data_IF_233372988280
#
_entry.id   IF_233372988280
#
_cell.length_a   1.000
_cell.length_b   1.000
_cell.length_c   1.000
_cell.angle_alpha   90.00
_cell.angle_beta   90.00
_cell.angle_gamma   90.00
#
_symmetry.space_group_name_H-M   'P 1'
#
loop_
_entity.id
_entity.type
_entity.pdbx_description
1 polymer ?
#
# COMPACT_ATOMS: atom_id res chain seq x y z
N UNK A 1 56.16 6.44 51.03
CA UNK A 1 56.76 5.81 49.81
C UNK A 1 56.45 5.77 48.22
N UNK A 2 56.81 6.89 47.71
CA UNK A 2 57.27 7.05 46.63
C UNK A 2 57.63 6.09 45.53
N UNK A 3 57.10 6.00 44.09
CA UNK A 3 57.89 5.84 43.47
C UNK A 3 56.80 5.93 41.70
N UNK A 4 57.75 7.10 41.55
CA UNK A 4 57.08 7.22 39.75
C UNK A 4 57.90 6.94 38.52
N UNK A 5 57.08 6.66 37.62
CA UNK A 5 57.73 6.18 36.65
C UNK A 5 57.02 6.65 35.46
N UNK A 6 56.96 7.91 34.96
CA UNK A 6 57.90 8.57 33.87
C UNK A 6 57.10 8.41 32.22
N UNK A 7 56.85 9.09 32.00
CA UNK A 7 56.55 9.48 30.27
C UNK A 7 57.05 8.91 29.51
N UNK A 8 56.82 8.44 28.03
CA UNK A 8 57.44 8.23 27.34
C UNK A 8 56.34 8.54 26.45
N UNK A 9 56.46 9.95 25.51
CA UNK A 9 56.03 10.55 24.64
C UNK A 9 56.64 9.67 23.20
N UNK A 10 55.86 9.62 22.11
CA UNK A 10 56.48 9.43 20.92
C UNK A 10 55.97 10.07 19.64
N UNK A 11 56.06 11.31 19.20
CA UNK A 11 56.04 11.91 17.95
C UNK A 11 56.26 11.14 16.74
N UNK A 12 55.23 10.87 16.01
CA UNK A 12 55.53 10.92 14.68
C UNK A 12 54.94 11.94 13.64
N UNK A 13 55.92 12.35 13.29
CA UNK A 13 55.42 13.50 12.16
C UNK A 13 54.80 13.21 10.98
N UNK A 14 53.84 13.53 9.77
CA UNK A 14 53.41 13.45 8.94
C UNK A 14 54.09 13.50 6.98
N UNK A 15 54.52 11.89 6.76
CA UNK A 15 54.74 12.38 5.59
C UNK A 15 54.01 12.74 4.51
N UNK A 16 53.83 13.78 4.04
CA UNK A 16 53.90 14.61 2.71
C UNK A 16 54.36 13.36 1.43
N UNK A 17 53.18 12.80 0.94
CA UNK A 17 53.83 12.25 -0.20
C UNK A 17 53.15 13.23 -1.54
N UNK A 18 53.44 13.99 -1.97
CA UNK A 18 53.20 15.03 -3.12
C UNK A 18 53.34 13.88 -4.39
N UNK A 19 52.31 13.43 -5.54
CA UNK A 19 52.01 13.00 -6.60
C UNK A 19 51.51 13.52 -7.37
N UNK A 20 52.30 14.50 -8.16
CA UNK A 20 51.79 15.19 -9.56
C UNK A 20 51.35 13.83 -10.20
N UNK A 21 50.02 14.03 -11.30
CA UNK A 21 49.81 12.90 -12.09
C UNK A 21 48.79 13.98 -12.63
N UNK A 22 49.18 13.53 -14.31
CA UNK A 22 48.52 14.40 -15.47
C UNK A 22 46.98 14.48 -15.73
N UNK A 23 46.90 15.93 -15.76
CA UNK A 23 45.17 15.86 -16.26
C UNK A 23 44.90 15.35 -17.77
N UNK A 24 44.35 13.75 -17.49
CA UNK A 24 43.72 13.44 -18.83
C UNK A 24 42.14 14.36 -19.18
N UNK A 25 42.13 15.61 -20.03
CA UNK A 25 40.93 15.49 -20.35
C UNK A 25 39.96 14.82 -20.97
N UNK A 26 39.27 14.09 -19.94
CA UNK A 26 38.17 13.01 -20.81
C UNK A 26 36.97 14.21 -21.28
N UNK A 27 36.91 14.30 -22.22
CA UNK A 27 35.92 14.94 -22.95
C UNK A 27 34.49 14.24 -22.67
N UNK A 28 33.72 14.82 -21.63
CA UNK A 28 32.39 14.24 -21.55
C UNK A 28 31.48 14.47 -22.79
N UNK A 29 31.87 13.93 -23.88
CA UNK A 29 30.27 13.54 -24.90
C UNK A 29 29.17 13.43 -24.43
N UNK A 30 28.83 13.92 -24.09
CA UNK A 30 27.04 14.13 -23.76
C UNK A 30 26.35 13.39 -24.95
N UNK A 31 25.40 12.15 -24.72
CA UNK A 31 24.78 11.49 -25.99
C UNK A 31 23.41 12.93 -26.23
N UNK A 32 23.59 12.97 -27.69
CA UNK A 32 22.77 13.90 -28.43
C UNK A 32 21.36 13.28 -28.15
N UNK A 33 20.72 13.94 -27.96
CA UNK A 33 18.83 13.92 -27.65
C UNK A 33 18.61 13.37 -29.33
N UNK A 34 18.13 12.13 -29.63
CA UNK A 34 17.96 11.72 -30.41
C UNK A 34 16.59 12.17 -30.94
N UNK A 35 16.90 13.52 -31.59
CA UNK A 35 15.37 14.01 -31.85
C UNK A 35 15.01 13.09 -33.19
N UNK A 36 13.91 12.33 -33.46
CA UNK A 36 13.69 11.58 -33.96
C UNK A 36 13.03 12.84 -35.57
N UNK A 37 13.77 12.85 -36.23
CA UNK A 37 13.37 13.49 -37.38
C UNK A 37 12.26 12.55 -38.22
N UNK A 38 11.08 12.87 -38.29
CA UNK A 38 9.95 12.10 -39.02
C UNK A 38 10.36 12.34 -39.97
N UNK A 39 10.78 11.48 -41.06
CA UNK A 39 11.05 11.88 -42.58
C UNK A 39 9.72 11.99 -43.28
N UNK A 40 8.64 12.49 -43.41
CA UNK A 40 7.54 12.25 -44.38
C UNK A 40 8.05 11.25 -45.83
N UNK A 41 8.35 9.98 -45.80
CA UNK A 41 8.94 9.45 -46.97
C UNK A 41 7.55 8.64 -47.35
N UNK A 42 6.64 9.84 -47.99
CA UNK A 42 5.57 8.96 -48.73
C UNK A 42 6.25 7.92 -49.56
N UNK A 43 6.36 6.51 -49.06
CA UNK A 43 6.38 5.67 -50.65
C UNK A 43 5.07 5.32 -51.08
N UNK A 44 5.15 5.22 -52.29
CA UNK A 44 4.22 5.00 -53.81
C UNK A 44 4.76 3.69 -54.18
N UNK A 45 3.53 2.90 -54.31
CA UNK A 45 3.62 1.88 -54.80
C UNK A 45 4.09 1.81 -56.37
N UNK A 46 4.36 0.80 -56.76
CA UNK A 46 4.75 0.48 -58.41
C UNK A 46 3.49 1.30 -59.52
N UNK A 47 2.10 1.26 -59.08
CA UNK A 47 0.95 2.17 -59.49
C UNK A 47 0.62 3.04 -59.33
N UNK A 48 1.67 4.16 -58.28
CA UNK A 48 0.96 5.35 -58.39
C UNK A 48 -0.14 5.65 -57.39
N UNK A 49 -1.00 4.53 -56.55
CA UNK A 49 -1.91 4.99 -55.65
C UNK A 49 -1.74 5.13 -54.32
N UNK A 50 -2.24 6.18 -54.01
CA UNK A 50 -1.55 6.57 -52.29
C UNK A 50 -2.18 5.18 -51.65
N UNK A 51 -1.18 4.44 -50.69
CA UNK A 51 -1.44 3.71 -49.83
C UNK A 51 -2.69 4.45 -48.43
N UNK A 52 -2.84 4.27 -48.48
CA UNK A 52 -4.24 4.35 -47.14
C UNK A 52 -3.29 3.94 -45.95
N UNK A 53 -3.12 4.89 -45.32
CA UNK A 53 -2.85 5.29 -43.96
C UNK A 53 -3.45 4.00 -43.17
N UNK A 54 -3.14 3.27 -42.50
CA UNK A 54 -3.33 2.07 -41.40
C UNK A 54 -3.65 3.23 -40.24
N UNK A 55 -5.26 3.61 -40.06
CA UNK A 55 -5.65 4.44 -39.04
C UNK A 55 -5.28 3.90 -38.38
N UNK A 56 -4.37 3.85 -36.82
CA UNK A 56 -4.29 3.63 -35.58
C UNK A 56 -5.12 4.11 -34.76
N UNK A 57 -5.82 2.86 -34.62
CA UNK A 57 -7.40 3.43 -34.04
C UNK A 57 -7.11 3.44 -32.29
N UNK A 58 -6.35 4.37 -31.71
CA UNK A 58 -6.22 4.46 -30.51
C UNK A 58 -7.42 4.00 -29.46
N UNK A 59 -7.68 2.69 -29.34
CA UNK A 59 -8.66 2.53 -28.29
C UNK A 59 -8.07 2.94 -26.69
N UNK A 60 -8.57 4.22 -26.26
CA UNK A 60 -8.74 4.36 -25.43
C UNK A 60 -9.96 3.82 -24.19
N UNK A 61 -9.19 2.53 -23.60
CA UNK A 61 -9.85 1.50 -22.82
C UNK A 61 -9.91 2.17 -21.47
N UNK A 62 -10.70 3.14 -21.32
CA UNK A 62 -10.77 3.64 -19.94
C UNK A 62 -11.50 2.34 -19.03
N UNK A 63 -10.95 1.85 -18.28
CA UNK A 63 -11.59 0.49 -17.33
C UNK A 63 -11.26 0.88 -16.05
N UNK A 64 -12.39 1.40 -15.25
CA UNK A 64 -12.28 1.59 -13.69
C UNK A 64 -12.38 0.07 -13.08
N UNK A 65 -11.48 -0.11 -12.58
CA UNK A 65 -11.77 -1.56 -11.53
C UNK A 65 -11.79 -1.56 -9.81
N UNK A 66 -12.93 -2.06 -9.38
CA UNK A 66 -12.94 -2.15 -8.38
C UNK A 66 -13.38 -3.65 -7.92
N UNK A 67 -12.27 -3.60 -6.62
CA UNK A 67 -12.39 -4.79 -5.78
C UNK A 67 -13.38 -4.48 -4.55
N UNK A 68 -14.03 -5.50 -4.33
CA UNK A 68 -15.46 -5.70 -3.59
C UNK A 68 -15.03 -6.82 -2.63
N UNK A 69 -15.23 -6.33 -0.85
CA UNK A 69 -15.71 -7.93 -0.10
C UNK A 69 -16.84 -7.54 0.32
N UNK A 70 -17.66 -8.89 0.15
CA UNK A 70 -18.78 -9.01 0.68
C UNK A 70 -18.95 -10.13 1.87
N UNK A 71 -19.38 -9.89 3.43
CA UNK A 71 -19.61 -10.56 4.30
C UNK A 71 -20.86 -10.48 5.03
N UNK A 72 -20.95 -11.41 5.38
CA UNK A 72 -22.48 -11.14 6.05
C UNK A 72 -22.52 -10.63 7.41
N UNK A 73 -23.70 -10.78 8.30
CA UNK A 73 -23.87 -10.11 9.21
C UNK A 73 -22.75 -10.47 10.30
N UNK A 74 -22.30 -11.80 10.64
CA UNK A 74 -21.56 -12.47 11.46
C UNK A 74 -20.41 -11.80 11.28
N UNK A 75 -19.66 -10.65 9.86
CA UNK A 75 -18.45 -11.00 9.37
C UNK A 75 -17.95 -12.12 8.85
N UNK A 76 -18.75 -13.05 8.36
CA UNK A 76 -18.05 -14.23 7.46
C UNK A 76 -17.96 -13.66 6.15
N UNK A 77 -16.97 -14.21 5.20
CA UNK A 77 -16.86 -13.91 3.80
C UNK A 77 -18.34 -14.38 3.08
N UNK A 78 -18.60 -14.05 1.78
CA UNK A 78 -19.96 -14.46 1.17
C UNK A 78 -18.77 -14.81 -0.08
N UNK A 79 -18.88 -15.79 -0.91
CA UNK A 79 -18.18 -15.77 -2.01
C UNK A 79 -19.34 -16.65 -2.70
N UNK A 80 -18.77 -16.90 -3.87
CA UNK A 80 -20.39 -17.65 -5.08
C UNK A 80 -20.82 -16.37 -5.75
N UNK A 81 -21.08 -15.22 -5.39
CA UNK A 81 -21.76 -14.66 -6.26
C UNK A 81 -21.87 -14.08 -7.51
N UNK A 82 -22.32 -14.04 -8.38
CA UNK A 82 -22.54 -13.89 -9.70
C UNK A 82 -22.50 -12.09 -10.10
N UNK A 83 -22.06 -11.65 -11.57
CA UNK A 83 -22.01 -10.54 -11.61
C UNK A 83 -23.32 -9.96 -11.54
N UNK A 84 -24.30 -10.45 -11.75
CA UNK A 84 -26.13 -10.00 -11.87
C UNK A 84 -26.12 -10.16 -10.40
N UNK A 85 -25.45 -10.20 -9.32
CA UNK A 85 -25.63 -9.89 -7.76
C UNK A 85 -25.21 -8.47 -7.52
N UNK A 86 -24.52 -7.77 -8.46
CA UNK A 86 -23.93 -6.79 -8.29
C UNK A 86 -24.28 -5.29 -9.11
N UNK A 87 -24.23 -4.16 -8.26
CA UNK A 87 -25.00 -2.83 -8.79
C UNK A 87 -23.80 -1.91 -9.13
N UNK A 88 -23.21 -1.13 -10.02
CA UNK A 88 -22.17 -0.29 -9.37
C UNK A 88 -22.69 0.84 -10.19
N UNK A 89 -22.07 2.08 -9.33
CA UNK A 89 -23.00 3.68 -9.48
C UNK A 89 -21.74 4.31 -9.32
N UNK A 90 -21.70 5.29 -10.08
CA UNK A 90 -20.19 6.14 -10.55
C UNK A 90 -21.25 7.33 -10.52
N UNK A 91 -21.29 8.82 -9.74
CA UNK A 91 -21.87 9.81 -9.34
C UNK A 91 -23.41 9.49 -9.40
N UNK A 92 -23.69 8.48 -8.91
CA UNK A 92 -24.89 8.23 -8.89
C UNK A 92 -25.52 7.47 -9.92
N UNK A 93 -24.84 7.18 -11.03
CA UNK A 93 -25.40 6.87 -12.03
C UNK A 93 -24.84 5.22 -12.39
N UNK A 94 -25.65 4.59 -13.01
CA UNK A 94 -25.94 3.49 -12.73
C UNK A 94 -24.53 2.48 -13.63
N UNK A 95 -23.68 2.10 -13.76
CA UNK A 95 -22.74 1.30 -14.75
C UNK A 95 -22.67 0.06 -15.06
N UNK A 96 -22.39 -0.36 -16.67
CA UNK A 96 -22.54 -1.63 -16.78
C UNK A 96 -21.14 -2.23 -16.29
N UNK A 97 -21.44 -3.36 -15.78
CA UNK A 97 -19.96 -4.29 -15.08
C UNK A 97 -20.01 -5.24 -16.19
N UNK A 98 -18.39 -4.45 -17.25
CA UNK A 98 -18.27 -5.55 -18.07
C UNK A 98 -16.75 -6.72 -17.94
N UNK A 99 -16.50 -6.10 -16.89
CA UNK A 99 -15.60 -7.32 -16.29
C UNK A 99 -15.97 -7.83 -14.88
N UNK A 100 -15.56 -8.89 -14.59
CA UNK A 100 -16.11 -9.48 -13.67
C UNK A 100 -14.98 -11.16 -13.10
N UNK A 101 -14.43 -10.68 -12.15
CA UNK A 101 -13.37 -12.21 -11.54
C UNK A 101 -13.63 -12.01 -10.46
N UNK A 102 -13.52 -13.26 -9.72
CA UNK A 102 -13.32 -13.61 -8.29
C UNK A 102 -11.45 -14.57 -7.91
N UNK A 103 -11.49 -14.67 -9.12
CA UNK A 103 -10.19 -15.45 -8.72
C UNK A 103 -9.18 -14.72 -8.29
N UNK A 104 -8.56 -15.54 -7.36
CA UNK A 104 -7.10 -15.30 -6.92
C UNK A 104 -5.91 -14.64 -7.44
N UNK A 105 -5.33 -13.87 -7.15
CA UNK A 105 -4.19 -13.00 -8.18
C UNK A 105 -3.00 -12.46 -7.17
N UNK A 106 -2.02 -12.69 -7.66
CA UNK A 106 -1.12 -12.33 -6.92
C UNK A 106 -0.91 -11.02 -6.54
N UNK A 107 -0.66 -10.77 -5.49
CA UNK A 107 -0.74 -9.49 -4.20
C UNK A 107 0.46 -8.97 -4.05
N UNK A 108 0.77 -7.64 -3.92
CA UNK A 108 2.09 -6.63 -3.87
C UNK A 108 1.26 -6.40 -2.32
N UNK A 109 1.80 -6.52 -1.08
CA UNK A 109 1.55 -6.36 0.29
C UNK A 109 2.65 -5.49 0.88
N UNK A 110 2.26 -4.66 1.23
CA UNK A 110 3.18 -3.49 2.61
C UNK A 110 2.29 -3.89 4.04
N UNK A 111 3.76 -4.52 5.01
CA UNK A 111 2.74 -4.74 6.21
C UNK A 111 3.67 -3.47 7.02
N UNK A 112 3.04 -2.52 7.64
CA UNK A 112 3.52 -1.38 8.48
C UNK A 112 3.08 -1.70 10.00
N UNK A 113 4.15 -1.98 10.76
CA UNK A 113 4.33 -2.48 12.35
C UNK A 113 4.50 -1.18 13.33
N UNK A 114 3.82 -0.87 13.98
CA UNK A 114 4.14 -0.13 15.18
C UNK A 114 5.05 -1.00 16.01
N UNK A 115 6.37 -0.10 16.12
CA UNK A 115 7.24 -0.21 17.03
C UNK A 115 7.61 1.19 18.29
N UNK A 116 6.10 1.55 18.60
CA UNK A 116 6.25 2.52 19.75
C UNK A 116 6.18 2.21 20.99
N UNK A 117 6.33 2.84 22.23
CA UNK A 117 6.63 2.17 23.56
C UNK A 117 5.46 1.64 23.73
N UNK A 118 3.62 2.40 23.34
CA UNK A 118 3.07 1.81 23.77
C UNK A 118 2.39 0.13 23.43
N UNK A 119 3.38 -0.36 22.42
CA UNK A 119 3.20 -1.45 21.66
C UNK A 119 4.50 -2.71 22.84
N UNK A 120 5.28 -2.22 23.21
CA UNK A 120 6.03 -2.85 24.68
C UNK A 120 5.92 -4.38 24.87
N UNK A 121 4.21 -4.43 25.31
CA UNK A 121 3.61 -5.34 25.68
C UNK A 121 2.53 -6.01 24.83
N UNK A 122 2.21 -5.68 23.44
CA UNK A 122 1.77 -6.21 22.47
C UNK A 122 2.67 -6.48 21.06
N UNK A 123 3.59 -6.37 21.40
CA UNK A 123 4.60 -6.27 19.75
C UNK A 123 4.75 -7.55 19.80
N UNK A 124 5.07 -8.49 20.88
CA UNK A 124 5.26 -10.27 20.44
C UNK A 124 3.86 -10.82 19.89
N UNK A 125 2.43 -10.53 20.42
CA UNK A 125 1.38 -10.93 19.41
C UNK A 125 1.25 -10.20 18.28
N UNK A 126 1.62 -8.86 17.81
CA UNK A 126 1.49 -8.40 16.98
C UNK A 126 2.32 -9.07 15.88
N UNK A 127 3.54 -9.36 16.56
CA UNK A 127 4.54 -10.28 15.30
C UNK A 127 4.15 -11.54 14.78
N UNK A 128 3.21 -12.04 15.77
CA UNK A 128 2.80 -13.61 15.55
C UNK A 128 1.61 -13.37 14.61
N UNK A 129 0.63 -12.22 15.10
CA UNK A 129 -0.61 -11.68 13.70
C UNK A 129 0.21 -11.51 12.44
N UNK A 130 1.30 -10.71 12.21
CA UNK A 130 1.49 -10.81 11.10
C UNK A 130 2.60 -12.04 10.43
N UNK A 131 2.96 -13.65 10.84
CA UNK A 131 3.30 -14.46 11.14
C UNK A 131 2.09 -15.62 10.50
N UNK A 132 1.35 -14.56 10.99
CA UNK A 132 -0.21 -15.94 10.50
C UNK A 132 -0.61 -15.05 9.49
N UNK A 133 -0.80 -14.30 8.76
CA UNK A 133 -0.83 -13.11 7.61
C UNK A 133 -0.05 -13.69 6.78
N UNK A 134 1.02 -14.01 6.52
CA UNK A 134 2.41 -14.19 5.54
C UNK A 134 2.16 -15.91 5.49
N UNK A 135 1.29 -16.46 6.31
CA UNK A 135 1.31 -17.74 5.69
C UNK A 135 -0.28 -17.99 4.95
N UNK A 136 -0.72 -17.06 4.86
CA UNK A 136 -2.04 -17.15 3.77
C UNK A 136 -1.52 -16.79 2.26
N UNK A 137 -0.41 -16.46 1.93
CA UNK A 137 0.56 -15.57 1.09
C UNK A 137 0.86 -16.71 -0.24
N UNK A 138 0.34 -16.21 -1.33
CA UNK A 138 0.43 -17.01 -2.48
C UNK A 138 1.89 -17.13 -2.57
N UNK A 139 2.68 -17.90 -3.47
CA UNK A 139 4.25 -17.93 -3.86
C UNK A 139 4.19 -17.19 -5.19
N UNK A 140 3.57 -16.42 -5.48
CA UNK A 140 4.06 -15.09 -6.64
C UNK A 140 3.48 -14.04 -5.98
N UNK A 141 3.37 -13.79 -4.88
CA UNK A 141 2.89 -12.79 -3.92
C UNK A 141 4.55 -12.01 -3.26
N UNK A 142 4.40 -10.93 -3.46
CA UNK A 142 5.54 -9.81 -3.18
C UNK A 142 5.19 -9.06 -1.76
N UNK A 143 5.85 -9.04 -0.96
CA UNK A 143 5.89 -8.42 0.46
C UNK A 143 7.23 -7.05 0.63
N UNK A 144 6.57 -5.81 1.22
CA UNK A 144 7.63 -5.21 2.09
C UNK A 144 7.35 -4.80 3.68
N UNK A 145 8.50 -4.15 4.18
CA UNK A 145 8.00 -4.22 5.62
C UNK A 145 8.51 -3.00 6.31
N UNK A 146 7.64 -1.84 6.31
CA UNK A 146 7.57 -0.81 7.16
C UNK A 146 7.81 -0.98 8.97
N UNK A 147 8.51 -0.56 9.31
CA UNK A 147 8.11 -0.34 10.90
C UNK A 147 8.29 0.78 11.44
N UNK A 148 7.48 1.16 12.42
CA UNK A 148 7.77 2.88 12.92
C UNK A 148 7.30 2.96 13.92
N UNK A 149 8.14 4.00 14.97
CA UNK A 149 8.20 4.44 16.02
C UNK A 149 8.24 5.97 16.02
N UNK A 150 9.21 6.81 16.34
CA UNK A 150 9.16 8.22 16.55
C UNK A 150 9.16 8.56 15.04
N UNK A 151 9.80 7.28 13.86
CA UNK A 151 10.00 7.93 12.67
C UNK A 151 10.00 7.02 11.93
N UNK A 152 9.48 6.34 10.63
CA UNK A 152 9.01 5.40 9.75
C UNK A 152 10.35 5.11 9.20
N UNK A 153 10.29 3.76 8.46
CA UNK A 153 11.89 3.11 8.20
C UNK A 153 11.52 1.93 7.29
N UNK A 154 11.97 1.94 6.45
CA UNK A 154 11.74 1.00 5.31
C UNK A 154 12.55 -0.39 6.26
N UNK A 155 12.04 -1.42 6.77
CA UNK A 155 13.03 -3.04 7.51
C UNK A 155 13.27 -3.33 6.57
N UNK A 156 12.84 -3.84 5.40
CA UNK A 156 12.49 -4.71 3.88
C UNK A 156 11.87 -4.16 2.39
N UNK A 157 12.68 -3.90 2.04
CA UNK A 157 12.38 -3.62 0.46
C UNK A 157 11.73 -4.88 0.23
N UNK A 158 10.77 -4.87 -1.00
CA UNK A 158 9.83 -6.48 -1.67
C UNK A 158 10.93 -7.54 -2.21
N UNK A 159 9.95 -8.19 -1.27
CA UNK A 159 10.94 -9.98 -1.47
C UNK A 159 9.36 -11.04 -1.55
N UNK A 160 9.51 -12.09 -1.96
CA UNK A 160 8.65 -12.98 -1.69
C UNK A 160 9.25 -13.64 -0.55
N UNK A 161 10.96 -14.17 0.22
CA UNK A 161 10.87 -14.68 0.90
C UNK A 161 10.20 -14.13 2.70
N UNK A 162 9.33 -14.78 2.83
CA UNK A 162 8.32 -14.36 4.25
C UNK A 162 9.74 -14.65 5.57
N UNK A 163 10.41 -15.41 5.16
CA UNK A 163 11.40 -15.76 6.19
C UNK A 163 12.04 -14.61 6.62
N UNK A 164 12.82 -14.16 5.82
CA UNK A 164 13.91 -12.90 6.20
C UNK A 164 12.76 -11.68 6.55
N UNK A 165 11.05 -11.40 6.24
CA UNK A 165 10.52 -10.58 6.89
C UNK A 165 10.57 -11.41 8.18
N UNK A 166 10.38 -12.51 8.41
CA UNK A 166 10.32 -12.54 9.80
C UNK A 166 11.33 -12.04 10.89
N UNK A 167 12.27 -12.51 10.17
CA UNK A 167 13.86 -12.26 10.77
C UNK A 167 13.86 -10.94 10.93
N UNK A 168 13.54 -9.87 10.35
CA UNK A 168 13.91 -8.72 10.66
C UNK A 168 12.95 -7.98 11.21
N UNK A 169 11.50 -8.57 11.31
CA UNK A 169 10.52 -8.14 12.47
C UNK A 169 11.11 -8.59 13.65
N UNK A 170 11.56 -10.08 13.92
CA UNK A 170 11.63 -10.27 14.93
C UNK A 170 13.14 -9.75 15.92
N UNK A 171 14.02 -9.05 15.04
CA UNK A 171 15.01 -8.39 15.92
C UNK A 171 14.34 -6.60 16.34
N UNK A 172 13.48 -6.35 15.72
CA UNK A 172 12.90 -4.78 15.97
C UNK A 172 12.08 -5.09 17.67
N UNK A 173 12.42 -3.59 18.42
CA UNK A 173 11.85 -3.44 19.89
C UNK A 173 10.97 -2.09 19.90
N UNK A 174 10.43 -2.66 20.80
CA UNK A 174 9.15 -1.49 20.64
C UNK A 174 9.91 -0.36 21.90
N UNK A 175 9.71 1.01 21.56
CA UNK A 175 9.98 2.31 21.76
C UNK A 175 9.95 3.39 21.47
N UNK A 176 9.81 4.75 21.99
CA UNK A 176 9.29 6.13 21.79
C UNK A 176 8.07 6.54 21.03
N UNK A 177 8.36 7.47 20.33
CA UNK A 177 6.44 8.04 19.85
C UNK A 177 5.81 7.43 18.90
N UNK A 178 5.18 8.04 18.41
CA UNK A 178 4.59 7.28 16.94
C UNK A 178 4.27 7.92 16.02
N UNK A 179 4.84 7.55 14.69
CA UNK A 179 4.68 8.68 14.14
C UNK A 179 3.76 7.72 12.68
N UNK A 180 2.85 7.07 12.93
CA UNK A 180 1.77 6.50 12.10
C UNK A 180 1.33 6.96 10.50
N UNK A 181 1.09 8.88 10.70
CA UNK A 181 0.69 8.93 9.57
C UNK A 181 2.22 9.14 8.56
N UNK A 182 3.59 9.37 9.18
CA UNK A 182 4.71 9.06 8.06
C UNK A 182 4.58 7.71 7.62
N UNK A 183 4.64 7.01 8.70
CA UNK A 183 4.74 5.05 8.05
C UNK A 183 3.68 5.10 7.07
N UNK A 184 2.31 5.33 7.49
CA UNK A 184 1.72 5.22 5.62
C UNK A 184 2.00 5.99 4.46
N UNK A 185 2.67 7.41 4.81
CA UNK A 185 3.12 7.88 3.46
C UNK A 185 4.01 7.51 2.88
N UNK A 186 5.19 6.52 3.84
CA UNK A 186 6.18 5.79 3.48
C UNK A 186 5.69 4.48 2.80
N UNK A 187 5.02 4.07 3.54
CA UNK A 187 4.03 3.07 2.83
C UNK A 187 3.63 2.94 1.41
N UNK A 188 2.33 3.81 1.17
CA UNK A 188 2.13 4.42 -0.27
C UNK A 188 3.58 4.82 -1.14
N UNK A 189 4.31 5.18 -0.84
CA UNK A 189 5.62 5.68 -1.34
C UNK A 189 6.29 4.13 -1.68
N UNK A 190 6.27 3.55 -1.16
CA UNK A 190 6.93 2.23 -1.91
C UNK A 190 6.45 1.64 -2.65
N UNK A 191 4.75 1.16 -2.18
CA UNK A 191 3.64 0.69 -3.12
C UNK A 191 3.81 0.95 -4.56
N UNK A 192 4.39 2.38 -4.99
CA UNK A 192 4.65 2.56 -6.32
C UNK A 192 5.11 1.73 -7.41
N UNK A 193 6.42 1.19 -6.29
CA UNK A 193 6.98 0.32 -7.52
C UNK A 193 6.78 -1.46 -7.14
N UNK A 194 5.58 -1.79 -6.73
CA UNK A 194 4.71 -2.90 -6.47
C UNK A 194 4.63 -3.29 -7.84
N UNK A 195 5.60 -4.97 -7.65
CA UNK A 195 5.22 -5.73 -8.76
C UNK A 195 3.60 -6.39 -9.69
N UNK A 196 3.24 -6.20 -9.11
CA UNK A 196 1.93 -6.89 -8.66
C UNK A 196 0.55 -5.77 -8.98
N UNK A 197 -0.57 -5.93 -9.76
CA UNK A 197 -1.80 -5.14 -9.95
C UNK A 197 -2.52 -4.90 -8.88
N UNK A 198 -2.75 -6.17 -7.62
CA UNK A 198 -3.32 -5.80 -6.66
C UNK A 198 -2.29 -5.17 -5.80
N UNK A 199 -2.85 -4.55 -4.98
CA UNK A 199 -2.12 -3.83 -3.94
C UNK A 199 -2.57 -3.66 -2.14
N UNK A 200 -2.02 -3.87 -1.34
CA UNK A 200 -2.60 -3.90 -0.08
C UNK A 200 -1.26 -3.52 0.92
N UNK A 201 -1.85 -2.65 1.92
CA UNK A 201 -1.53 -2.26 3.13
C UNK A 201 -1.86 -2.65 3.96
N UNK A 202 -1.25 -4.15 4.98
CA UNK A 202 -1.75 -3.86 6.55
C UNK A 202 -0.93 -3.21 7.41
N UNK A 203 -1.92 -2.37 8.47
CA UNK A 203 -1.24 -1.74 9.41
C UNK A 203 -1.67 -2.86 10.87
N UNK A 204 -0.70 -2.50 11.79
CA UNK A 204 -0.75 -3.04 12.71
C UNK A 204 -0.43 -2.16 14.07
N UNK A 205 -1.23 -1.29 14.61
CA UNK A 205 -0.88 -0.45 15.71
C UNK A 205 -2.13 -0.33 16.34
N UNK A 206 -1.77 0.25 18.27
CA UNK A 206 -2.81 0.90 18.48
C UNK A 206 -3.66 2.01 18.35
N UNK A 207 -3.11 2.89 16.97
CA UNK A 207 -3.78 3.82 16.65
C UNK A 207 -3.15 5.47 16.75
N UNK A 208 -2.30 5.49 17.61
CA UNK A 208 -1.75 6.65 18.10
C UNK A 208 -0.97 7.49 17.09
N UNK A 209 -1.24 8.80 17.10
CA UNK A 209 -0.01 9.52 16.26
C UNK A 209 -0.33 10.70 16.76
N UNK A 210 1.43 11.04 17.45
CA UNK A 210 1.99 11.80 18.33
C UNK A 210 3.33 12.49 17.99
N UNK A 211 3.71 11.52 16.64
CA UNK A 211 5.01 12.42 16.15
C UNK A 211 5.21 12.65 14.81
N UNK A 212 4.12 12.01 13.92
CA UNK A 212 4.42 12.34 12.53
C UNK A 212 4.25 14.22 11.97
N UNK A 213 4.93 13.86 10.77
CA UNK A 213 4.81 15.34 10.36
C UNK A 213 4.11 15.58 9.36
N UNK A 214 3.40 14.68 8.75
CA UNK A 214 2.61 14.66 7.93
C UNK A 214 1.13 14.95 8.67
N UNK A 215 0.19 15.75 7.98
CA UNK A 215 -1.40 15.79 8.70
C UNK A 215 -1.93 15.06 7.98
N UNK A 216 -2.87 14.69 9.34
CA UNK A 216 -4.34 13.31 9.06
C UNK A 216 -4.65 13.74 7.49
N UNK A 217 -5.19 15.51 7.16
CA UNK A 217 -6.03 15.57 5.72
C UNK A 217 -4.75 15.48 4.70
N UNK A 218 -3.67 15.71 4.89
CA UNK A 218 -2.38 15.05 3.88
C UNK A 218 -2.40 13.31 3.15
N UNK A 219 -2.23 12.80 4.40
CA UNK A 219 -2.45 11.85 4.26
C UNK A 219 -4.36 10.71 3.98
N UNK A 220 -4.67 11.52 4.04
CA UNK A 220 -6.40 11.03 3.14
C UNK A 220 -6.44 11.14 2.22
N UNK A 221 -5.47 12.42 1.60
CA UNK A 221 -5.39 12.85 0.11
C UNK A 221 -5.01 11.71 -0.28
N UNK A 222 -3.82 11.88 -0.06
CA UNK A 222 -2.75 10.81 -0.45
C UNK A 222 -3.54 9.12 -0.53
N UNK A 223 -4.18 8.54 0.27
CA UNK A 223 -4.70 6.92 0.55
C UNK A 223 -6.15 7.45 -0.48
N UNK A 224 -6.63 8.43 -0.78
CA UNK A 224 -7.69 8.69 -1.97
C UNK A 224 -6.61 8.30 -3.52
N UNK A 225 -6.03 8.65 -3.25
CA UNK A 225 -5.42 8.48 -4.94
C UNK A 225 -4.55 7.72 -4.66
N UNK A 226 -4.15 6.77 -4.36
CA UNK A 226 -3.23 5.53 -4.11
C UNK A 226 -4.40 4.75 -4.55
N UNK A 227 -4.32 3.73 -5.44
CA UNK A 227 -4.52 2.65 -6.03
C UNK A 227 -4.05 1.35 -5.04
N UNK A 228 -4.44 1.48 -3.74
CA UNK A 228 -4.01 0.63 -2.75
C UNK A 228 -4.93 0.16 -1.92
N UNK A 229 -5.12 -0.64 -1.34
CA UNK A 229 -6.17 -1.10 -0.09
C UNK A 229 -5.90 -1.35 1.45
N UNK A 230 -5.97 -0.45 2.15
CA UNK A 230 -5.73 -0.32 3.36
C UNK A 230 -6.22 -1.26 4.43
N UNK A 231 -5.81 -2.30 5.11
CA UNK A 231 -6.12 -2.56 5.83
C UNK A 231 -5.95 -2.13 7.31
N UNK A 232 -6.19 -2.33 8.43
CA UNK A 232 -5.83 -1.95 9.74
C UNK A 232 -5.92 -3.52 10.92
N UNK A 233 -5.14 -3.65 11.77
CA UNK A 233 -5.21 -4.46 13.05
C UNK A 233 -5.48 -3.35 13.87
N UNK A 234 -6.64 -2.64 14.67
CA UNK A 234 -5.80 -1.84 15.53
C UNK A 234 -6.09 -2.42 17.51
N UNK A 235 -4.93 -2.61 17.96
CA UNK A 235 -5.03 -2.90 19.23
C UNK A 235 -5.19 -2.46 20.56
N UNK A 236 -6.74 -2.07 21.15
CA UNK A 236 -6.97 -1.58 21.77
C UNK A 236 -7.56 -2.64 23.72
N UNK A 237 -6.49 -2.81 24.49
CA UNK A 237 -6.82 -3.13 25.45
C UNK A 237 -8.23 -1.98 26.19
N UNK A 238 -8.96 -2.96 26.52
CA UNK A 238 -9.70 -2.47 27.72
C UNK A 238 -9.35 -1.57 29.19
N UNK A 239 -8.33 -2.31 29.64
CA UNK A 239 -7.96 -1.85 31.12
C UNK A 239 -7.21 -0.45 31.00
N UNK A 240 -6.16 0.13 29.54
CA UNK A 240 -5.77 0.90 29.88
C UNK A 240 -6.21 2.10 29.16
N UNK A 241 -7.75 2.07 29.72
CA UNK A 241 -8.42 3.54 29.30
C UNK A 241 -8.36 4.75 30.05
N UNK A 242 -7.63 4.19 31.35
CA UNK A 242 -7.49 5.77 32.34
C UNK A 242 -6.44 5.93 32.16
N UNK A 243 -5.63 5.57 31.36
CA UNK A 243 -4.05 6.29 30.56
C UNK A 243 -3.62 7.01 29.37
N UNK A 244 -4.84 6.64 28.44
CA UNK A 244 -4.75 7.20 27.54
C UNK A 244 -4.75 8.57 26.94
N UNK A 245 -3.86 8.98 26.07
CA UNK A 245 -3.55 10.40 25.63
C UNK A 245 -4.87 10.69 24.52
N UNK A 246 -5.10 11.65 23.84
CA UNK A 246 -6.54 12.03 22.96
C UNK A 246 -5.68 11.36 21.77
N UNK A 247 -4.60 11.47 21.51
CA UNK A 247 -4.23 10.74 20.51
C UNK A 247 -4.60 9.09 20.13
N UNK A 248 -4.25 8.68 20.99
CA UNK A 248 -4.63 6.97 21.29
C UNK A 248 -6.35 6.85 21.19
N UNK A 249 -6.56 7.38 21.77
CA UNK A 249 -8.32 7.56 21.93
C UNK A 249 -9.12 7.45 20.52
N UNK A 250 -8.12 8.39 19.71
CA UNK A 250 -8.87 8.80 17.72
C UNK A 250 -8.24 7.74 17.31
N UNK A 251 -7.70 6.82 17.99
CA UNK A 251 -6.64 6.06 16.93
C UNK A 251 -7.33 4.92 16.32
N UNK A 252 -8.51 4.33 16.64
CA UNK A 252 -9.66 3.53 16.21
C UNK A 252 -10.26 4.34 14.74
N UNK A 253 -10.78 5.27 15.51
CA UNK A 253 -11.48 6.56 14.44
C UNK A 253 -10.74 7.10 13.10
N UNK A 254 -9.39 7.11 12.87
CA UNK A 254 -8.53 7.34 11.92
C UNK A 254 -8.09 5.97 11.27
N UNK A 255 -7.56 5.02 12.12
CA UNK A 255 -7.55 3.73 10.65
C UNK A 255 -8.89 3.49 10.19
N UNK A 256 -10.34 3.50 11.27
CA UNK A 256 -11.43 3.27 10.06
C UNK A 256 -11.30 3.91 9.34
N UNK A 257 -11.30 5.36 9.71
CA UNK A 257 -12.20 6.30 8.47
C UNK A 257 -10.69 6.11 6.94
N UNK A 258 -9.41 5.85 7.38
CA UNK A 258 -8.13 5.52 6.36
C UNK A 258 -8.81 3.95 5.44
N UNK A 259 -9.68 2.81 6.28
CA UNK A 259 -9.44 1.89 5.54
C UNK A 259 -10.52 2.30 4.95
N UNK A 260 -11.59 2.35 5.11
CA UNK A 260 -13.35 2.50 4.34
C UNK A 260 -12.78 3.30 3.24
N UNK A 261 -12.11 4.54 3.23
CA UNK A 261 -11.68 5.02 1.45
C UNK A 261 -11.23 4.56 0.72
N UNK A 262 -10.58 3.14 1.32
CA UNK A 262 -9.97 2.34 0.43
C UNK A 262 -10.46 0.82 -0.43
N UNK A 263 -11.66 0.97 0.54
CA UNK A 263 -12.47 -0.75 0.48
C UNK A 263 -11.81 -1.20 1.05
N UNK A 264 -10.80 -1.40 2.17
CA UNK A 264 -10.67 -2.01 2.80
C UNK A 264 -11.06 -2.05 4.39
N UNK A 265 -10.58 -2.69 5.50
CA UNK A 265 -11.44 -2.65 6.87
C UNK A 265 -10.44 -2.63 7.79
N UNK A 266 -10.88 -1.94 9.13
CA UNK A 266 -9.97 -1.87 10.04
C UNK A 266 -10.95 -3.34 11.16
N UNK A 267 -9.80 -3.71 12.11
CA UNK A 267 -10.70 -4.33 12.91
C UNK A 267 -9.55 -4.22 14.25
N UNK A 268 -10.53 -4.06 15.26
CA UNK A 268 -10.29 -3.67 16.61
C UNK A 268 -10.26 -4.79 17.26
N UNK A 269 -9.08 -5.12 18.05
CA UNK A 269 -8.73 -6.18 18.99
C UNK A 269 -8.64 -6.04 20.66
N UNK A 270 -9.56 -6.44 21.42
CA UNK A 270 -9.46 -5.75 22.81
C UNK A 270 -8.40 -7.19 23.25
N UNK A 271 -8.50 -8.36 23.09
CA UNK A 271 -7.90 -9.30 23.39
C UNK A 271 -6.59 -10.01 21.99
N UNK A 272 -5.37 -10.11 23.04
CA UNK A 272 -4.06 -9.88 22.03
C UNK A 272 -4.19 -11.48 21.25
N UNK A 273 -4.76 -12.84 21.68
CA UNK A 273 -4.60 -13.81 21.57
C UNK A 273 -5.67 -13.65 19.99
N UNK A 274 -6.52 -12.88 19.88
CA UNK A 274 -7.80 -12.64 18.74
C UNK A 274 -6.86 -11.99 17.49
N UNK A 275 -5.97 -11.49 17.88
CA UNK A 275 -4.73 -11.14 16.51
C UNK A 275 -4.45 -11.84 15.53
N UNK A 276 -3.80 -14.09 15.46
CA UNK A 276 -3.25 -14.28 14.67
C UNK A 276 -4.72 -14.66 14.00
N UNK A 277 -5.40 -14.65 13.92
CA UNK A 277 -6.79 -15.35 13.32
C UNK A 277 -7.82 -14.30 12.83
N UNK A 278 -7.60 -12.92 13.18
CA UNK A 278 -8.12 -11.58 12.44
C UNK A 278 -6.97 -11.42 11.48
N UNK A 279 -5.70 -11.63 11.72
CA UNK A 279 -5.14 -11.56 10.81
C UNK A 279 -4.93 -12.50 9.10
N UNK A 280 -5.20 -13.91 9.80
CA UNK A 280 -5.60 -14.57 8.93
C UNK A 280 -6.61 -14.63 8.17
N UNK A 281 -7.74 -13.99 8.54
CA UNK A 281 -9.09 -13.50 8.35
C UNK A 281 -9.11 -12.65 6.95
N UNK A 282 -7.87 -11.13 7.39
CA UNK A 282 -7.67 -10.42 6.47
C UNK A 282 -6.79 -10.62 5.48
N UNK A 283 -6.15 -11.92 5.60
CA UNK A 283 -5.45 -12.90 4.08
C UNK A 283 -6.50 -13.32 3.27
N UNK A 284 -7.32 -14.26 3.93
CA UNK A 284 -8.45 -15.02 3.25
C UNK A 284 -9.78 -13.79 2.76
N UNK A 285 -9.94 -12.45 3.26
CA UNK A 285 -10.63 -11.81 2.99
C UNK A 285 -9.73 -11.30 1.11
N UNK A 286 -8.43 -10.61 1.47
CA UNK A 286 -7.63 -10.33 -0.04
C UNK A 286 -7.77 -11.34 -1.02
N UNK A 287 -7.53 -12.33 -0.47
CA UNK A 287 -7.35 -13.86 -1.55
C UNK A 287 -9.06 -13.95 -2.38
N UNK A 288 -10.44 -13.57 -1.68
CA UNK A 288 -11.44 -14.05 -2.06
C UNK A 288 -12.38 -12.73 -2.24
N UNK A 289 -11.82 -11.64 -2.76
CA UNK A 289 -12.40 -10.78 -3.23
C UNK A 289 -13.04 -10.59 -5.23
N UNK A 290 -14.07 -9.81 -5.19
CA UNK A 290 -14.74 -9.49 -6.54
C UNK A 290 -14.03 -8.75 -6.57
N UNK A 291 -13.81 -8.63 -8.39
CA UNK A 291 -13.24 -7.28 -9.31
C UNK A 291 -14.17 -7.01 -10.10
N UNK A 292 -15.11 -6.06 -10.01
CA UNK A 292 -15.49 -5.67 -11.35
C UNK A 292 -14.88 -4.25 -11.59
N UNK A 293 -15.17 -4.63 -13.03
CA UNK A 293 -14.58 -3.45 -14.17
C UNK A 293 -15.70 -2.69 -14.75
N UNK A 294 -15.68 -1.59 -15.52
CA UNK A 294 -16.81 -1.00 -15.95
C UNK A 294 -15.81 -0.13 -16.91
N UNK A 295 -16.60 0.28 -17.73
CA UNK A 295 -16.36 2.18 -18.45
C UNK A 295 -17.17 3.04 -18.11
N UNK A 296 -16.33 4.09 -17.27
CA UNK A 296 -17.09 5.27 -16.87
C UNK A 296 -17.56 5.82 -18.57
N UNK A 297 -19.24 6.00 -17.56
CA UNK A 297 -19.81 6.86 -18.51
C UNK A 297 -19.66 8.51 -18.74
N UNK A 298 -19.47 8.95 -17.50
CA UNK A 298 -18.39 10.31 -17.71
C UNK A 298 -17.12 10.30 -18.43
N UNK A 299 -16.67 10.95 -19.17
CA UNK A 299 -15.14 10.68 -19.75
C UNK A 299 -14.28 11.65 -19.50
N UNK A 300 -14.78 12.81 -19.08
CA UNK A 300 -14.25 14.02 -19.02
C UNK A 300 -12.81 13.67 -17.85
N UNK A 301 -12.13 13.60 -18.14
CA UNK A 301 -10.78 13.86 -18.15
C UNK A 301 -10.24 15.36 -17.30
N UNK A 302 -10.87 15.69 -16.22
CA UNK A 302 -10.92 16.72 -15.14
C UNK A 302 -10.67 17.07 -13.93
N UNK A 303 -9.57 15.65 -13.41
CA UNK A 303 -9.17 15.47 -12.25
C UNK A 303 -10.17 15.38 -11.14
N UNK A 304 -11.20 15.12 -11.22
CA UNK A 304 -12.65 15.65 -10.50
C UNK A 304 -12.42 13.99 -9.33
N UNK A 305 -13.14 14.09 -8.75
CA UNK A 305 -13.26 12.63 -7.65
C UNK A 305 -14.85 12.13 -8.35
N UNK A 306 -14.49 11.04 -8.60
CA UNK A 306 -15.92 10.17 -8.65
C UNK A 306 -16.32 9.47 -7.97
N UNK A 307 -17.24 9.42 -7.23
CA UNK A 307 -17.83 8.80 -6.23
C UNK A 307 -18.28 7.58 -6.60
N UNK A 308 -18.04 6.17 -6.09
CA UNK A 308 -18.16 4.72 -5.91
C UNK A 308 -19.56 4.55 -5.11
N UNK A 309 -20.60 3.56 -5.61
CA UNK A 309 -21.45 3.03 -4.84
C UNK A 309 -21.27 1.59 -5.47
N UNK A 310 -21.31 0.39 -4.51
CA UNK A 310 -21.64 -0.57 -4.59
C UNK A 310 -23.12 -1.04 -4.08
N UNK A 311 -24.56 -1.84 -4.63
CA UNK A 311 -24.98 -2.02 -4.04
C UNK A 311 -25.57 -3.69 -4.50
N UNK A 312 -25.16 -4.16 -3.51
CA UNK A 312 -26.00 -5.93 -3.98
C UNK A 312 -27.33 -5.87 -4.32
N UNK A 313 -27.70 -7.04 -5.17
CA UNK A 313 -29.24 -7.83 -5.46
C UNK A 313 -28.87 -8.99 -4.80
N UNK A 314 -28.80 -9.28 -3.39
CA UNK A 314 -28.73 -10.57 -2.88
C UNK A 314 -29.36 -11.58 -3.58
N UNK A 315 -28.93 -12.80 -3.58
CA UNK A 315 -29.61 -14.29 -3.85
C UNK A 315 -31.09 -13.82 -2.75
N UNK A 316 -32.10 -14.71 -3.41
CA UNK A 316 -33.39 -14.91 -1.82
C UNK A 316 -33.09 -15.87 -0.95
N UNK A 317 -33.07 -15.54 0.66
CA UNK A 317 -32.97 -16.47 1.60
C UNK A 317 -31.71 -15.93 2.23
N UNK A 318 -30.79 -15.07 1.90
CA UNK A 318 -29.51 -14.78 2.50
C UNK A 318 -29.86 -13.40 2.95
N UNK A 319 -29.40 -13.56 4.27
CA UNK A 319 -29.79 -12.03 5.17
C UNK A 319 -28.99 -10.72 4.63
N UNK A 320 -29.47 -9.54 4.96
CA UNK A 320 -28.89 -8.27 4.12
C UNK A 320 -26.70 -8.20 4.34
N UNK A 321 -26.48 -8.15 3.18
CA UNK A 321 -24.71 -8.49 3.14
C UNK A 321 -24.11 -6.80 3.17
N UNK A 322 -23.13 -7.15 4.16
CA UNK A 322 -22.73 -5.96 3.75
C UNK A 322 -21.12 -6.11 2.62
N UNK A 323 -20.94 -4.87 2.31
CA UNK A 323 -20.35 -4.65 0.69
C UNK A 323 -19.12 -3.33 1.39
N UNK A 324 -17.64 -4.09 1.14
CA UNK A 324 -16.83 -3.14 1.44
C UNK A 324 -15.83 -2.95 0.15
N UNK A 325 -15.40 -1.54 -0.40
CA UNK A 325 -15.30 -1.69 -1.56
C UNK A 325 -14.69 -0.15 -1.64
N UNK A 326 -13.63 0.58 -2.16
CA UNK A 326 -13.34 2.19 -2.42
C UNK A 326 -14.45 2.89 -2.60
N UNK A 327 -14.24 3.96 -1.96
CA UNK A 327 -15.71 5.20 -2.35
C UNK A 327 -15.53 6.13 -3.65
N UNK A 328 -14.55 5.60 -4.61
CA UNK A 328 -14.63 6.49 -5.56
C UNK A 328 -13.13 7.04 -6.13
N UNK A 329 -12.62 7.16 -7.16
CA UNK A 329 -11.47 7.79 -7.78
C UNK A 329 -11.18 9.05 -8.19
N UNK A 330 -10.01 9.42 -8.38
CA UNK A 330 -9.64 11.02 -9.21
C UNK A 330 -9.85 10.26 -10.86
N UNK A 331 -10.82 11.19 -11.82
CA UNK A 331 -10.96 11.13 -13.16
C UNK A 331 -8.93 11.48 -13.26
N UNK A 332 -8.57 10.91 -15.02
CA UNK A 332 -7.34 10.85 -15.23
C UNK A 332 -7.31 12.57 -15.31
N UNK A 333 -6.08 13.02 -15.24
CA UNK A 333 -6.03 14.53 -16.12
C UNK A 333 -5.04 14.33 -17.30
N UNK A 334 -5.24 15.38 -18.27
CA UNK A 334 -4.81 15.29 -19.39
C UNK A 334 -3.49 15.89 -19.50
#
# INVERSE_FOLDING_TARGET
MKNSIAMTRALYAPLIFFLLFGAAMFDLQRPASAQSLVSNDVKHDTQGQPIERDQVVHIDVNLALVNVTVTDPYNRLVTGLEPDNFRVFEDNVEQEVVNFSSEDVPISIGVILDLSGSMANKLGKAKEAAFQFFKTANPEDEFFLVGFNERAQLLSPFTGNVEDLQSRMLSASARGKTALLDAIYLGLSQMRGAGNGKRALLIISDGGDNNSRYSERDIKRLVREADTQLYSIGIFEPFEFRSRTLEEVNGPTLLNEMTELTGGRAFTVENLNDLPDIAAKIGAELRNQYVLGYHPSNKAHDARWRKIKIKLRGPKGLPPLNVYAKTGYYAPNL
#
